data_IF_155413209136
#
_entry.id   IF_155413209136
#
_cell.length_a   1.000
_cell.length_b   1.000
_cell.length_c   1.000
_cell.angle_alpha   90.00
_cell.angle_beta   90.00
_cell.angle_gamma   90.00
#
_symmetry.space_group_name_H-M   'P 1'
#
loop_
_entity.id
_entity.type
_entity.pdbx_description
1 polymer ?
#
# COMPACT_ATOMS: atom_id res chain seq x y z
N UNK A 1 -11.99 -18.82 15.60
CA UNK A 1 -11.91 -19.38 14.11
C UNK A 1 -11.91 -21.09 14.29
N UNK A 2 -12.07 -21.82 13.25
CA UNK A 2 -11.65 -23.27 13.15
C UNK A 2 -10.45 -23.28 12.57
N UNK A 3 -9.83 -23.99 13.69
CA UNK A 3 -8.13 -23.99 13.01
C UNK A 3 -7.92 -24.77 11.66
N UNK A 4 -8.60 -25.90 11.48
CA UNK A 4 -9.02 -26.86 10.49
C UNK A 4 -9.25 -26.12 9.44
N UNK A 5 -10.52 -25.35 9.70
CA UNK A 5 -10.82 -24.44 8.40
C UNK A 5 -9.90 -23.84 7.51
N UNK A 6 -9.25 -23.14 8.26
CA UNK A 6 -8.44 -21.91 7.99
C UNK A 6 -6.98 -22.89 7.11
N UNK A 7 -6.35 -24.30 7.72
CA UNK A 7 -5.41 -24.70 7.15
C UNK A 7 -6.18 -25.41 5.72
N UNK A 8 -7.08 -25.67 5.59
CA UNK A 8 -7.85 -26.21 4.44
C UNK A 8 -8.07 -25.03 3.12
N UNK A 9 -8.67 -23.42 3.51
CA UNK A 9 -8.18 -22.62 2.60
C UNK A 9 -6.81 -22.47 2.63
N UNK A 10 -5.90 -22.35 2.94
CA UNK A 10 -4.24 -22.44 2.82
C UNK A 10 -3.84 -23.50 2.05
N UNK A 11 -4.65 -24.51 2.43
CA UNK A 11 -3.98 -25.93 1.46
C UNK A 11 -4.37 -25.48 -0.13
N UNK A 12 -5.90 -24.73 -0.18
CA UNK A 12 -6.35 -24.90 -1.32
C UNK A 12 -5.78 -23.78 -2.18
N UNK A 13 -5.18 -22.55 -1.46
CA UNK A 13 -4.73 -21.58 -1.91
C UNK A 13 -3.07 -21.78 -2.84
N UNK A 14 -2.53 -22.59 -1.31
CA UNK A 14 -1.07 -23.23 -1.84
C UNK A 14 -1.27 -23.95 -3.21
N UNK A 15 -1.92 -24.67 -3.08
CA UNK A 15 -2.03 -25.73 -4.60
C UNK A 15 -2.67 -24.95 -5.48
N UNK A 16 -3.49 -23.93 -5.25
CA UNK A 16 -3.36 -22.96 -6.80
C UNK A 16 -2.01 -22.68 -7.28
N UNK A 17 -1.83 -21.38 -6.40
CA UNK A 17 -0.64 -20.69 -6.98
C UNK A 17 0.81 -21.72 -6.99
N UNK A 18 0.69 -22.37 -6.31
CA UNK A 18 2.23 -23.24 -6.23
C UNK A 18 2.45 -24.63 -7.25
N UNK A 19 1.21 -24.64 -7.78
CA UNK A 19 0.72 -26.17 -7.99
C UNK A 19 -0.08 -25.96 -9.48
N UNK A 20 -1.15 -25.55 -9.33
CA UNK A 20 -1.91 -25.34 -10.25
C UNK A 20 -1.45 -23.93 -11.40
N UNK A 21 -0.87 -22.93 -11.32
CA UNK A 21 -0.48 -21.53 -12.39
C UNK A 21 1.33 -21.78 -12.31
N UNK A 22 1.22 -22.51 -13.56
CA UNK A 22 2.60 -22.51 -14.53
C UNK A 22 2.57 -21.16 -14.86
N UNK A 23 2.30 -20.02 -15.48
CA UNK A 23 2.60 -18.59 -15.05
C UNK A 23 1.20 -17.85 -15.51
N UNK A 24 1.80 -16.62 -15.80
CA UNK A 24 0.43 -15.39 -15.25
C UNK A 24 -0.87 -16.05 -16.62
N UNK A 25 -0.70 -16.72 -17.73
CA UNK A 25 -1.46 -16.26 -18.34
C UNK A 25 -2.56 -17.47 -18.03
N UNK A 26 -2.19 -18.58 -17.25
CA UNK A 26 -2.89 -19.01 -16.63
C UNK A 26 -4.07 -18.80 -15.92
N UNK A 27 -4.19 -17.29 -15.45
CA UNK A 27 -5.42 -16.23 -15.10
C UNK A 27 -7.12 -16.55 -15.66
N UNK A 28 -8.13 -17.39 -14.70
CA UNK A 28 -8.77 -16.73 -15.46
C UNK A 28 -9.28 -15.53 -15.82
N UNK A 29 -9.01 -14.62 -14.83
CA UNK A 29 -9.02 -13.07 -15.08
C UNK A 29 -7.87 -12.02 -15.21
N UNK A 30 -7.99 -11.20 -15.32
CA UNK A 30 -7.04 -9.95 -15.18
C UNK A 30 -6.84 -9.28 -13.94
N UNK A 31 -7.48 -9.56 -13.28
CA UNK A 31 -7.58 -9.17 -11.47
C UNK A 31 -6.01 -9.15 -10.73
N UNK A 32 -5.87 -10.53 -11.29
CA UNK A 32 -3.92 -9.96 -10.68
C UNK A 32 -3.13 -9.62 -11.26
N UNK A 33 -2.89 -8.65 -11.88
CA UNK A 33 -2.27 -8.15 -12.98
C UNK A 33 -1.91 -6.57 -13.15
N UNK A 34 -0.91 -6.57 -13.29
CA UNK A 34 0.26 -5.05 -12.52
C UNK A 34 -0.50 -3.99 -13.25
N UNK A 35 -0.86 -3.09 -13.39
CA UNK A 35 -1.77 -1.83 -14.21
C UNK A 35 -0.53 -0.62 -14.46
N UNK A 36 0.45 -0.81 -13.82
CA UNK A 36 1.44 0.40 -14.33
C UNK A 36 2.60 -0.35 -14.35
N UNK A 37 2.96 0.43 -15.44
CA UNK A 37 4.56 0.23 -16.01
C UNK A 37 5.44 1.08 -14.44
N UNK A 38 6.42 -0.47 -14.06
CA UNK A 38 7.43 -0.06 -12.78
C UNK A 38 8.22 1.10 -12.82
N UNK A 39 8.77 2.27 -11.98
CA UNK A 39 9.53 3.21 -12.12
C UNK A 39 10.75 3.02 -12.82
N UNK A 40 11.49 4.14 -13.66
CA UNK A 40 12.95 3.76 -14.27
C UNK A 40 13.88 2.80 -12.92
N UNK A 41 13.72 3.39 -11.68
CA UNK A 41 14.40 2.76 -11.06
C UNK A 41 14.49 1.28 -10.44
N UNK A 42 12.81 0.58 -10.79
CA UNK A 42 12.54 -0.67 -10.54
C UNK A 42 12.87 -1.30 -11.71
N UNK A 43 12.45 -0.81 -12.38
CA UNK A 43 13.32 -1.63 -13.89
C UNK A 43 14.53 -1.82 -13.94
N UNK A 44 15.53 -0.94 -13.45
CA UNK A 44 16.85 -1.29 -13.54
C UNK A 44 16.82 -2.27 -12.67
N UNK A 45 16.51 -2.10 -11.17
CA UNK A 45 16.72 -3.27 -10.07
C UNK A 45 16.03 -4.45 -10.29
N UNK A 46 14.98 -4.74 -11.41
CA UNK A 46 14.34 -5.71 -11.90
C UNK A 46 15.90 -6.54 -12.73
N UNK A 47 16.30 -5.60 -13.42
CA UNK A 47 17.55 -6.48 -14.52
C UNK A 47 18.68 -7.15 -13.47
N UNK A 48 18.47 -6.76 -12.56
CA UNK A 48 19.17 -7.95 -11.49
C UNK A 48 18.94 -8.48 -10.57
N UNK A 49 17.37 -8.89 -10.74
CA UNK A 49 16.65 -10.54 -10.49
C UNK A 49 17.26 -11.40 -10.84
N UNK A 50 17.05 -12.31 -10.18
CA UNK A 50 17.29 -13.53 -10.54
C UNK A 50 16.51 -14.01 -12.00
N UNK A 51 16.54 -14.67 -12.88
CA UNK A 51 15.11 -14.71 -13.92
C UNK A 51 14.13 -15.67 -13.24
N UNK A 52 14.74 -16.40 -12.66
CA UNK A 52 13.65 -17.80 -12.02
C UNK A 52 13.08 -17.08 -10.91
N UNK A 53 13.43 -16.01 -10.38
CA UNK A 53 12.50 -15.49 -9.57
C UNK A 53 11.19 -14.34 -9.55
N UNK A 54 11.81 -13.65 -10.81
CA UNK A 54 10.92 -12.83 -11.70
C UNK A 54 10.14 -14.11 -12.19
N UNK A 55 10.49 -15.05 -12.86
CA UNK A 55 9.07 -16.01 -13.30
C UNK A 55 8.36 -16.51 -12.89
N UNK A 56 8.37 -16.92 -11.48
CA UNK A 56 7.50 -17.48 -10.20
C UNK A 56 6.48 -16.29 -9.84
N UNK A 57 6.33 -14.73 -10.03
CA UNK A 57 5.73 -13.82 -9.88
C UNK A 57 4.16 -13.46 -9.78
N UNK A 58 3.22 -13.76 -9.01
CA UNK A 58 2.21 -13.82 -9.45
C UNK A 58 1.39 -12.15 -8.12
N UNK A 59 0.96 -11.12 -9.08
CA UNK A 59 1.25 -9.78 -8.01
C UNK A 59 -0.10 -8.91 -8.84
N UNK A 60 -0.34 -7.66 -8.43
CA UNK A 60 -1.57 -7.22 -8.96
C UNK A 60 -1.13 -5.43 -8.94
N UNK A 61 0.17 -5.24 -8.22
CA UNK A 61 0.46 -4.11 -8.02
C UNK A 61 2.23 -4.08 -8.22
N UNK A 62 2.53 -2.64 -7.83
CA UNK A 62 4.00 -2.56 -7.37
C UNK A 62 4.35 -1.73 -5.87
N UNK A 63 3.99 -2.06 -4.76
CA UNK A 63 3.71 -2.20 -3.44
C UNK A 63 5.22 -1.54 -2.79
N UNK A 64 6.23 -0.57 -3.58
CA UNK A 64 7.21 -0.16 -2.91
C UNK A 64 7.03 1.87 -3.22
N UNK A 65 6.93 1.81 -1.46
CA UNK A 65 6.85 3.41 -1.09
C UNK A 65 8.01 4.20 -1.38
N UNK A 66 7.90 5.20 -1.19
CA UNK A 66 9.37 6.12 -1.51
C UNK A 66 9.64 6.02 0.09
N UNK A 67 11.43 6.43 -0.17
CA UNK A 67 12.17 6.68 1.44
C UNK A 67 12.50 5.54 1.83
N UNK A 68 12.96 4.52 1.47
CA UNK A 68 12.85 3.23 2.46
C UNK A 68 14.55 2.96 2.46
N UNK A 69 15.41 3.30 2.10
CA UNK A 69 17.01 3.66 2.64
C UNK A 69 16.77 3.41 4.18
N UNK A 70 17.50 2.46 4.70
CA UNK A 70 17.98 2.43 5.89
C UNK A 70 16.98 1.65 6.44
N UNK A 71 15.76 1.34 6.49
CA UNK A 71 14.39 0.81 6.68
C UNK A 71 14.31 -0.49 6.72
N UNK A 72 13.60 -1.41 8.11
CA UNK A 72 13.49 -2.44 7.73
C UNK A 72 11.99 -2.44 7.06
N UNK A 73 11.83 -3.38 6.70
CA UNK A 73 10.77 -4.25 5.60
C UNK A 73 10.09 -5.40 6.30
N UNK A 74 9.10 -5.56 6.24
CA UNK A 74 8.36 -6.45 6.20
C UNK A 74 7.25 -6.55 5.19
N UNK A 75 7.50 -7.80 3.89
CA UNK A 75 6.96 -8.30 3.50
C UNK A 75 5.82 -9.56 3.32
N UNK A 76 4.50 -8.95 3.37
CA UNK A 76 3.50 -10.35 3.47
C UNK A 76 3.54 -10.82 2.46
N UNK A 77 3.31 -12.24 2.95
CA UNK A 77 2.96 -12.72 1.41
C UNK A 77 3.79 -13.09 0.08
N UNK A 78 5.60 -13.55 0.55
CA UNK A 78 6.29 -12.59 -0.42
C UNK A 78 6.75 -13.94 -1.16
N UNK A 79 6.21 -14.77 -1.29
CA UNK A 79 5.95 -15.80 -2.40
C UNK A 79 7.74 -16.33 -2.69
N UNK A 80 8.02 -16.28 -3.79
CA UNK A 80 9.26 -16.84 -4.28
C UNK A 80 10.06 -15.78 -4.12
N UNK A 81 9.78 -14.47 -3.51
CA UNK A 81 10.51 -13.53 -2.64
C UNK A 81 11.18 -12.07 -3.36
N UNK A 82 10.75 -12.13 -5.00
CA UNK A 82 10.75 -11.19 -6.06
C UNK A 82 10.56 -10.00 -5.61
N UNK A 83 9.32 -9.26 -4.88
CA UNK A 83 8.99 -7.86 -4.42
C UNK A 83 10.18 -7.60 -3.00
N UNK A 84 10.77 -8.83 -2.16
CA UNK A 84 11.56 -8.94 -1.06
C UNK A 84 13.14 -8.20 -1.84
N UNK A 85 13.58 -8.74 -2.89
CA UNK A 85 14.64 -8.66 -3.10
C UNK A 85 14.74 -7.33 -4.02
N UNK A 86 13.72 -7.18 -4.71
CA UNK A 86 13.28 -5.75 -4.98
C UNK A 86 13.77 -4.47 -3.84
N UNK A 87 13.44 -4.85 -2.94
CA UNK A 87 13.03 -3.97 -1.50
C UNK A 87 14.74 -4.25 -0.65
N UNK A 88 15.13 -5.24 -0.52
CA UNK A 88 16.43 -5.60 -0.19
C UNK A 88 17.34 -4.56 -1.28
N UNK A 89 17.14 -4.33 -2.25
CA UNK A 89 18.05 -2.97 -3.17
C UNK A 89 17.31 -1.80 -2.72
N UNK A 90 16.45 -1.63 -2.29
CA UNK A 90 15.81 0.26 -1.97
C UNK A 90 16.07 0.41 -0.30
N UNK A 91 16.29 -0.43 0.39
CA UNK A 91 16.48 -0.16 1.27
C UNK A 91 18.08 -0.33 1.65
N UNK A 92 19.08 -0.39 0.78
CA UNK A 92 20.23 -0.51 0.89
C UNK A 92 21.17 -1.49 1.57
N UNK A 93 22.68 -1.82 2.00
CA UNK A 93 23.08 -2.45 2.69
C UNK A 93 22.62 -2.45 4.40
N UNK A 94 22.21 -1.47 4.97
CA UNK A 94 22.24 -0.80 6.08
C UNK A 94 20.50 -1.21 6.46
N UNK A 95 19.55 -1.49 5.55
CA UNK A 95 18.26 -1.61 5.58
C UNK A 95 18.29 -3.09 6.07
N UNK A 96 16.78 -3.64 6.39
CA UNK A 96 16.52 -4.74 6.21
C UNK A 96 15.71 -5.46 5.96
N UNK A 97 15.19 -6.50 4.91
CA UNK A 97 13.65 -6.82 4.40
C UNK A 97 13.72 -8.48 5.12
N UNK A 98 12.39 -8.62 5.63
CA UNK A 98 11.65 -9.77 5.83
C UNK A 98 10.70 -10.47 5.41
N UNK A 99 11.01 -11.67 4.36
CA UNK A 99 9.41 -12.22 3.93
C UNK A 99 8.99 -13.06 4.38
N UNK A 100 7.46 -13.21 4.66
CA UNK A 100 6.53 -14.27 5.38
C UNK A 100 6.35 -14.59 4.20
N UNK A 101 6.00 -15.89 4.47
CA UNK A 101 5.07 -16.93 3.62
C UNK A 101 4.59 -18.34 4.14
N UNK A 102 3.57 -18.66 4.00
CA UNK A 102 2.57 -19.96 4.27
C UNK A 102 3.38 -20.96 3.71
N UNK A 103 3.82 -21.20 2.53
CA UNK A 103 4.07 -21.99 1.54
C UNK A 103 5.65 -22.35 2.00
N UNK A 104 6.08 -23.38 2.42
CA UNK A 104 7.87 -23.85 2.42
C UNK A 104 8.25 -23.91 1.74
N UNK A 105 7.73 -24.49 0.68
CA UNK A 105 8.50 -24.29 -1.31
C UNK A 105 8.64 -23.18 -1.68
N UNK A 106 8.13 -22.12 -1.50
CA UNK A 106 8.17 -20.67 -1.76
C UNK A 106 9.26 -19.93 -1.26
N UNK A 107 9.05 -20.06 0.28
CA UNK A 107 10.18 -19.84 1.51
C UNK A 107 11.54 -20.48 1.20
N UNK A 108 11.75 -21.90 0.69
CA UNK A 108 12.98 -22.72 0.66
C UNK A 108 13.97 -22.38 -0.40
N UNK A 109 12.87 -21.48 -1.72
CA UNK A 109 13.32 -21.22 -3.16
C UNK A 109 13.73 -19.73 -2.96
N UNK A 110 12.98 -18.75 -2.43
CA UNK A 110 13.44 -17.74 -2.00
C UNK A 110 15.09 -17.90 -1.31
N UNK A 111 15.05 -18.19 -0.48
CA UNK A 111 16.20 -18.27 0.14
C UNK A 111 17.52 -18.80 -0.12
N UNK A 112 17.21 -19.64 -1.59
CA UNK A 112 18.19 -20.50 -2.05
C UNK A 112 19.40 -18.83 -3.05
N UNK A 113 17.93 -18.17 -3.18
CA UNK A 113 18.86 -16.80 -3.98
C UNK A 113 19.11 -15.87 -3.62
N UNK A 114 19.15 -15.63 -1.95
CA UNK A 114 19.73 -14.93 -0.95
C UNK A 114 21.75 -14.67 -1.47
N UNK A 115 21.87 -16.01 -1.54
CA UNK A 115 23.55 -15.05 -1.96
C UNK A 115 23.84 -14.73 -3.04
N UNK A 116 22.82 -15.09 -4.20
CA UNK A 116 23.26 -14.54 -5.37
C UNK A 116 22.62 -12.74 -5.27
N UNK A 117 21.54 -12.86 -4.70
CA UNK A 117 20.90 -11.32 -4.97
C UNK A 117 22.41 -10.33 -4.14
N UNK A 118 22.50 -10.82 -2.60
CA UNK A 118 23.73 -10.14 -1.84
C UNK A 118 24.71 -9.85 -2.47
N UNK A 119 25.53 -11.07 -3.29
CA UNK A 119 26.78 -10.85 -4.42
C UNK A 119 26.31 -9.74 -5.67
N UNK A 120 25.16 -10.07 -6.06
CA UNK A 120 25.09 -8.76 -7.82
C UNK A 120 25.02 -7.38 -7.15
N UNK A 121 24.36 -7.10 -5.65
CA UNK A 121 24.58 -6.17 -5.27
C UNK A 121 25.60 -5.41 -4.55
N UNK A 122 26.54 -6.33 -4.34
CA UNK A 122 27.31 -5.88 -3.72
C UNK A 122 27.63 -5.69 -1.97
N UNK A 123 26.81 -6.52 -1.64
CA UNK A 123 26.37 -6.29 0.06
C UNK A 123 28.04 -6.97 1.07
N UNK A 124 28.52 -7.08 1.37
CA UNK A 124 28.99 -7.77 2.80
C UNK A 124 28.46 -8.46 3.70
N UNK A 125 27.19 -8.12 3.82
CA UNK A 125 26.14 -9.45 4.11
C UNK A 125 24.93 -9.35 3.64
N UNK A 126 24.14 -10.67 3.69
CA UNK A 126 22.81 -10.65 3.52
C UNK A 126 21.80 -9.51 4.45
N UNK A 127 20.74 -8.55 3.88
CA UNK A 127 19.96 -8.21 4.38
C UNK A 127 18.73 -8.38 4.03
N UNK A 128 18.36 -9.97 3.82
CA UNK A 128 17.02 -9.96 3.30
C UNK A 128 16.94 -11.75 4.40
N UNK A 129 16.05 -11.69 4.99
CA UNK A 129 15.13 -12.85 5.51
C UNK A 129 13.80 -13.70 5.26
N UNK A 130 13.92 -14.74 4.88
CA UNK A 130 12.73 -15.32 4.64
C UNK A 130 11.95 -16.31 5.97
N UNK A 131 10.92 -16.45 6.39
CA UNK A 131 10.45 -16.81 7.26
C UNK A 131 8.92 -17.54 7.24
N UNK A 132 8.82 -18.94 7.02
CA UNK A 132 7.23 -19.36 6.90
C UNK A 132 6.67 -19.00 8.39
N UNK A 133 5.23 -18.88 7.85
CA UNK A 133 4.50 -18.15 8.85
C UNK A 133 2.85 -18.04 8.18
N UNK A 134 1.98 -17.95 8.63
CA UNK A 134 0.43 -17.09 8.18
C UNK A 134 0.26 -15.93 8.93
N UNK A 135 -0.03 -15.22 7.80
CA UNK A 135 0.00 -13.37 8.13
C UNK A 135 -1.19 -13.19 9.08
N UNK A 136 -1.83 -13.78 9.19
CA UNK A 136 -3.31 -13.85 10.43
C UNK A 136 -2.54 -14.38 12.12
N UNK A 137 -1.38 -14.69 11.98
CA UNK A 137 -0.79 -15.32 13.36
C UNK A 137 0.54 -14.47 13.32
N UNK A 138 0.72 -13.31 13.09
CA UNK A 138 2.14 -12.65 13.06
C UNK A 138 2.62 -12.67 14.73
N UNK A 139 1.60 -12.74 15.62
CA UNK A 139 1.94 -12.54 17.08
C UNK A 139 2.59 -13.88 17.32
N UNK A 140 2.42 -14.90 16.52
CA UNK A 140 3.17 -16.00 16.94
C UNK A 140 4.78 -16.35 16.07
N UNK A 141 5.13 -15.00 15.58
CA UNK A 141 6.67 -15.39 14.49
C UNK A 141 7.37 -14.27 15.68
N UNK A 142 8.56 -14.51 15.67
CA UNK A 142 9.90 -14.10 16.27
C UNK A 142 10.00 -12.86 15.92
N UNK A 143 9.19 -11.62 15.79
CA UNK A 143 9.18 -10.73 15.36
C UNK A 143 8.67 -9.60 16.56
N UNK A 144 9.66 -9.10 17.13
CA UNK A 144 9.32 -8.17 18.26
C UNK A 144 8.24 -7.42 17.78
N UNK A 145 7.56 -6.73 18.51
CA UNK A 145 6.08 -5.27 18.74
C UNK A 145 7.26 -4.12 18.55
N UNK A 146 6.66 -3.31 17.59
CA UNK A 146 7.26 -1.91 16.94
C UNK A 146 8.91 -1.82 16.47
N UNK A 147 9.06 -3.43 16.09
CA UNK A 147 10.08 -3.58 15.47
C UNK A 147 10.32 -2.70 13.72
N UNK A 148 9.12 -3.29 12.97
CA UNK A 148 9.24 -2.81 11.71
C UNK A 148 8.38 -1.35 10.97
N UNK A 149 9.28 -0.61 10.24
CA UNK A 149 9.50 0.38 9.84
C UNK A 149 8.18 0.61 8.44
N UNK A 150 8.25 -0.60 7.60
CA UNK A 150 7.23 -0.59 6.67
C UNK A 150 6.94 -1.88 6.49
N UNK A 151 5.66 -1.88 6.61
CA UNK A 151 5.31 -3.43 5.98
C UNK A 151 4.41 -3.11 4.50
N UNK A 152 4.98 -4.32 3.79
CA UNK A 152 4.29 -4.47 2.16
C UNK A 152 3.46 -5.43 2.23
N UNK A 153 2.51 -5.60 0.84
CA UNK A 153 1.59 -6.85 0.78
C UNK A 153 1.38 -6.51 -0.56
N UNK A 154 1.22 -7.56 -1.10
CA UNK A 154 0.63 -7.62 -2.65
C UNK A 154 -0.36 -8.50 -3.09
N UNK A 155 -1.80 -8.23 -3.03
CA UNK A 155 -2.90 -8.94 -3.49
C UNK A 155 -3.38 -10.76 -2.17
N UNK A 156 -2.10 -10.18 -1.16
CA UNK A 156 -2.80 -11.57 -0.34
C UNK A 156 -3.52 -11.45 0.65
N UNK A 157 -3.66 -9.85 1.54
CA UNK A 157 -4.46 -9.73 2.58
C UNK A 157 -5.99 -10.74 2.36
N UNK A 158 -6.68 -10.32 1.32
CA UNK A 158 -8.00 -10.50 0.41
C UNK A 158 -8.24 -12.30 0.41
N UNK A 159 -6.85 -12.93 0.58
CA UNK A 159 -6.86 -14.17 0.76
C UNK A 159 -7.04 -14.83 2.29
N UNK A 160 -6.78 -13.90 2.79
CA UNK A 160 -6.80 -14.30 4.70
C UNK A 160 -8.60 -14.37 5.02
N UNK A 161 -8.57 -15.32 5.82
CA UNK A 161 -9.63 -15.47 6.41
C UNK A 161 -9.81 -15.01 7.54
N UNK A 162 -8.92 -14.14 8.26
CA UNK A 162 -9.15 -13.09 9.48
C UNK A 162 -8.38 -11.96 8.95
N UNK A 163 -9.31 -10.76 8.45
CA UNK A 163 -8.70 -9.51 8.16
C UNK A 163 -8.17 -8.89 9.37
N UNK A 164 -9.41 -8.88 10.27
CA UNK A 164 -9.10 -8.33 11.41
C UNK A 164 -7.16 -8.47 12.06
N UNK A 165 -7.23 -10.13 12.36
CA UNK A 165 -6.48 -10.61 13.45
C UNK A 165 -4.37 -9.60 12.25
N UNK A 166 -5.10 -9.56 10.59
CA UNK A 166 -4.10 -9.54 10.05
C UNK A 166 -3.49 -7.97 10.52
N UNK A 167 -4.77 -6.74 10.21
CA UNK A 167 -4.41 -5.89 10.60
C UNK A 167 -3.91 -5.46 12.06
N UNK A 168 -4.47 -6.47 13.28
CA UNK A 168 -3.87 -5.81 14.13
C UNK A 168 -2.55 -6.30 14.41
N UNK A 169 -1.99 -7.68 13.63
CA UNK A 169 -0.53 -8.04 14.03
C UNK A 169 0.07 -7.08 12.81
N UNK A 170 -0.42 -6.31 12.25
CA UNK A 170 0.46 -5.50 11.14
C UNK A 170 0.60 -4.38 12.27
N UNK A 171 -0.91 -3.66 12.92
CA UNK A 171 -0.63 -2.79 13.75
C UNK A 171 0.16 -2.86 14.82
N UNK A 172 0.56 -4.22 15.96
CA UNK A 172 1.96 -4.38 16.47
C UNK A 172 3.26 -4.74 16.42
N UNK A 173 3.34 -5.12 14.78
CA UNK A 173 4.51 -5.23 14.56
C UNK A 173 5.51 -3.03 13.89
N UNK A 174 4.41 -3.16 13.74
CA UNK A 174 4.86 -1.29 13.52
C UNK A 174 4.94 -0.41 14.37
N UNK A 175 6.30 0.03 13.93
CA UNK A 175 7.24 1.29 14.95
C UNK A 175 6.35 2.07 15.15
N UNK A 176 5.86 3.46 16.08
CA UNK A 176 5.30 4.42 15.78
C UNK A 176 6.05 5.50 14.58
N UNK A 177 5.22 5.98 14.00
CA UNK A 177 5.64 6.40 12.49
C UNK A 177 5.77 5.72 11.33
N UNK A 178 5.88 4.68 11.76
CA UNK A 178 5.20 3.17 10.63
C UNK A 178 4.37 2.81 9.65
N UNK A 179 4.41 2.62 8.55
CA UNK A 179 3.32 2.63 7.86
C UNK A 179 3.01 1.27 7.07
N UNK A 180 1.79 0.94 6.60
CA UNK A 180 1.42 -0.45 5.79
C UNK A 180 1.40 0.15 4.31
N UNK A 181 1.98 -0.16 3.02
CA UNK A 181 1.55 -0.04 1.68
C UNK A 181 1.45 -1.07 1.11
N UNK A 182 0.61 -1.11 0.42
CA UNK A 182 0.15 -2.61 -0.18
C UNK A 182 -1.27 -1.98 -0.61
N UNK A 183 -0.86 -3.37 -2.13
CA UNK A 183 -2.28 -3.32 -3.09
C UNK A 183 -2.99 -4.72 -3.04
N UNK A 184 -3.72 -4.60 -3.07
CA UNK A 184 -5.03 -5.63 -2.83
C UNK A 184 -6.30 -4.65 -3.82
N UNK A 185 -7.34 -5.75 -4.35
CA UNK A 185 -8.82 -5.74 -5.04
C UNK A 185 -9.88 -5.58 -3.76
N UNK A 186 -10.23 -4.36 -3.56
CA UNK A 186 -11.90 -3.87 -3.12
C UNK A 186 -12.94 -3.52 -4.26
N UNK A 187 -14.03 -4.12 -3.55
CA UNK A 187 -15.33 -4.02 -4.07
C UNK A 187 -16.16 -2.12 -3.85
N UNK A 188 -16.93 -1.89 -4.91
CA UNK A 188 -18.02 -0.57 -4.76
C UNK A 188 -18.64 -1.30 -3.29
N UNK A 189 -19.31 -2.47 -3.15
CA UNK A 189 -20.31 -2.92 -2.49
C UNK A 189 -19.83 -4.13 -1.88
N UNK A 190 -20.61 -3.96 -1.19
CA UNK A 190 -20.66 -6.09 -0.18
C UNK A 190 -21.04 -6.83 -1.41
N UNK A 191 -20.89 -8.12 -1.72
CA UNK A 191 -20.85 -9.32 -2.71
C UNK A 191 -21.74 -10.14 -1.66
N UNK A 192 -22.02 -10.61 -2.51
CA UNK A 192 -23.18 -12.33 -2.05
C UNK A 192 -21.91 -13.04 -1.14
N UNK A 193 -22.28 -13.22 0.12
CA UNK A 193 -21.72 -13.83 1.14
C UNK A 193 -21.32 -15.75 0.62
N UNK A 194 -22.10 -15.72 -0.63
CA UNK A 194 -21.85 -17.64 -1.26
C UNK A 194 -20.65 -17.45 -1.96
N UNK A 195 -20.13 -16.64 -2.22
CA UNK A 195 -18.89 -16.14 -3.64
C UNK A 195 -17.85 -16.77 -2.21
N UNK A 196 -17.52 -16.48 -1.19
CA UNK A 196 -16.59 -16.82 -0.41
C UNK A 196 -16.28 -18.29 -0.32
N UNK A 197 -17.26 -19.40 -0.97
CA UNK A 197 -17.07 -20.24 -1.28
C UNK A 197 -17.13 -20.82 -2.67
N UNK A 198 -16.85 -20.07 -3.56
CA UNK A 198 -16.88 -20.35 -4.60
C UNK A 198 -15.31 -21.10 -5.46
N UNK A 199 -14.85 -22.13 -5.30
CA UNK A 199 -13.34 -22.20 -6.08
C UNK A 199 -12.96 -21.17 -6.95
N UNK A 200 -13.75 -20.71 -8.26
CA UNK A 200 -13.79 -20.61 -8.95
C UNK A 200 -13.50 -18.94 -9.00
N UNK A 201 -14.57 -18.39 -8.01
CA UNK A 201 -14.00 -16.61 -7.63
C UNK A 201 -13.05 -16.47 -6.55
N UNK A 202 -12.97 -17.19 -5.87
CA UNK A 202 -11.76 -17.59 -4.69
C UNK A 202 -9.89 -17.57 -5.48
N UNK A 203 -10.01 -18.54 -6.12
CA UNK A 203 -9.09 -18.58 -6.97
C UNK A 203 -8.63 -17.42 -7.94
N UNK A 204 -9.39 -16.28 -8.10
CA UNK A 204 -9.00 -15.05 -8.94
C UNK A 204 -8.76 -13.69 -7.75
N UNK A 205 -8.56 -14.15 -6.50
CA UNK A 205 -8.81 -13.67 -5.17
C UNK A 205 -9.82 -12.33 -4.82
N UNK A 206 -11.28 -12.98 -5.63
CA UNK A 206 -12.17 -12.14 -5.71
C UNK A 206 -13.53 -12.62 -4.71
N UNK A 207 -13.38 -13.98 -4.59
CA UNK A 207 -14.57 -14.43 -3.65
C UNK A 207 -14.80 -13.60 -2.10
N UNK A 208 -13.68 -13.20 -1.30
CA UNK A 208 -13.80 -12.70 0.17
C UNK A 208 -12.75 -11.01 0.02
N UNK A 209 -13.58 -10.47 -1.35
CA UNK A 209 -12.91 -8.53 -1.21
C UNK A 209 -13.93 -7.98 -0.72
N UNK A 210 -13.24 -7.41 0.28
CA UNK A 210 -13.98 -5.95 0.90
C UNK A 210 -14.89 -5.66 -0.13
N UNK A 211 -15.61 -4.96 0.35
CA UNK A 211 -16.29 -3.53 0.18
C UNK A 211 -15.11 -2.29 0.70
N UNK A 212 -15.15 -1.51 0.00
CA UNK A 212 -13.73 -0.26 0.64
C UNK A 212 -14.06 0.12 2.34
N UNK A 213 -15.52 0.48 2.09
CA UNK A 213 -16.48 1.33 3.48
C UNK A 213 -15.63 0.08 4.77
N UNK A 214 -16.02 -1.21 4.78
CA UNK A 214 -15.88 -2.17 5.67
C UNK A 214 -14.72 -2.22 5.98
N UNK A 215 -13.70 -1.79 5.26
CA UNK A 215 -12.24 -2.13 5.27
C UNK A 215 -11.86 -0.96 6.05
N UNK A 216 -12.12 0.34 5.23
CA UNK A 216 -11.93 1.25 6.44
C UNK A 216 -12.48 1.04 7.71
N UNK A 217 -13.53 0.69 7.92
CA UNK A 217 -14.16 0.54 9.64
C UNK A 217 -13.15 -0.22 10.37
N UNK A 218 -12.93 -1.36 9.46
CA UNK A 218 -12.04 -2.51 10.19
C UNK A 218 -10.31 -2.00 10.69
N UNK A 219 -10.00 -1.38 9.57
CA UNK A 219 -8.77 -0.61 9.88
C UNK A 219 -8.85 0.50 11.04
N UNK A 220 -9.83 0.94 11.01
CA UNK A 220 -9.87 1.67 12.16
C UNK A 220 -10.26 1.02 14.00
N UNK A 221 -10.34 -0.17 13.63
CA UNK A 221 -10.49 -0.86 15.12
C UNK A 221 -9.24 -1.14 15.38
N UNK A 222 -8.27 -1.09 14.71
CA UNK A 222 -6.97 -1.29 14.78
C UNK A 222 -5.98 0.46 14.98
N UNK A 223 -6.75 1.26 15.42
CA UNK A 223 -6.60 2.30 15.59
C UNK A 223 -5.39 2.87 13.82
N UNK A 224 -5.72 2.61 12.78
CA UNK A 224 -5.38 3.34 11.58
C UNK A 224 -6.94 4.09 11.13
N UNK A 225 -6.87 5.45 11.63
CA UNK A 225 -8.25 6.18 11.49
C UNK A 225 -7.56 7.01 10.13
N UNK A 226 -6.90 7.23 9.40
CA UNK A 226 -6.92 7.55 8.09
C UNK A 226 -6.53 7.07 6.96
N UNK A 227 -6.86 6.12 6.09
CA UNK A 227 -6.53 5.23 4.84
C UNK A 227 -6.39 6.14 3.80
N UNK A 228 -5.49 5.85 2.89
CA UNK A 228 -5.04 7.37 2.13
C UNK A 228 -5.55 6.16 0.83
N UNK A 229 -5.46 6.16 -0.06
CA UNK A 229 -6.09 6.03 -1.14
C UNK A 229 -4.04 6.33 -2.33
N UNK A 230 -3.53 5.49 -2.69
CA UNK A 230 -2.54 6.18 -3.87
C UNK A 230 -3.13 5.98 -5.24
N UNK A 231 -3.04 4.67 -5.65
CA UNK A 231 -3.97 4.53 -6.76
C UNK A 231 -5.17 3.97 -6.78
N UNK A 232 -6.27 4.27 -7.43
CA UNK A 232 -7.80 3.20 -7.24
C UNK A 232 -7.91 2.67 -9.35
N UNK A 233 -7.55 1.28 -9.69
CA UNK A 233 -8.14 1.20 -10.93
C UNK A 233 -9.41 0.58 -11.06
N UNK A 234 -10.21 0.65 -11.97
CA UNK A 234 -11.15 -0.37 -12.40
C UNK A 234 -10.47 -1.67 -12.80
N UNK A 235 -10.99 -2.67 -12.47
CA UNK A 235 -10.73 -4.32 -12.88
C UNK A 235 -11.79 -4.51 -13.57
N UNK A 236 -11.32 -5.04 -15.18
CA UNK A 236 -12.12 -5.80 -15.72
C UNK A 236 -12.40 -7.28 -15.74
N UNK A 237 -13.34 -7.59 -14.91
CA UNK A 237 -13.39 -9.09 -14.99
C UNK A 237 -13.06 -9.98 -16.51
N UNK A 238 -13.60 -9.74 -17.70
CA UNK A 238 -13.48 -9.81 -18.67
C UNK A 238 -14.35 -11.97 -18.92
N UNK A 239 -14.86 -11.87 -17.76
CA UNK A 239 -15.58 -13.39 -17.62
C UNK A 239 -16.93 -13.05 -16.98
N UNK A 240 -17.98 -13.75 -18.37
CA UNK A 240 -19.36 -13.39 -18.44
C UNK A 240 -19.68 -14.03 -16.85
N UNK A 241 -19.58 -15.62 -16.80
CA UNK A 241 -19.93 -16.36 -15.74
C UNK A 241 -19.68 -15.52 -13.94
N UNK A 242 -18.64 -14.78 -14.17
CA UNK A 242 -17.89 -14.12 -13.08
C UNK A 242 -18.93 -12.78 -12.79
N UNK A 243 -19.14 -12.39 -14.31
CA UNK A 243 -19.59 -10.97 -13.68
C UNK A 243 -21.14 -11.70 -13.42
N UNK A 244 -21.52 -12.12 -13.93
CA UNK A 244 -23.17 -12.44 -13.66
C UNK A 244 -23.17 -12.80 -12.04
N UNK A 245 -22.38 -13.26 -11.50
CA UNK A 245 -22.28 -14.10 -9.97
C UNK A 245 -21.75 -12.78 -9.12
N UNK A 246 -21.29 -12.31 -9.88
CA UNK A 246 -20.66 -10.08 -9.08
C UNK A 246 -21.97 -9.46 -8.67
N UNK A 247 -23.37 -9.47 -9.30
CA UNK A 247 -24.54 -8.66 -9.66
C UNK A 247 -23.90 -7.84 -10.24
N UNK A 248 -23.35 -6.97 -10.58
CA UNK A 248 -22.90 -5.72 -11.30
C UNK A 248 -22.42 -5.10 -9.93
N UNK A 249 -21.43 -6.01 -9.13
CA UNK A 249 -19.97 -5.18 -8.50
C UNK A 249 -19.46 -4.72 -8.87
N UNK A 250 -18.46 -3.50 -8.67
CA UNK A 250 -17.17 -3.28 -9.54
C UNK A 250 -15.83 -3.85 -8.70
N UNK A 251 -15.10 -4.51 -9.46
CA UNK A 251 -13.93 -4.19 -8.29
C UNK A 251 -12.79 -3.55 -9.19
N UNK A 252 -12.08 -2.80 -7.78
CA UNK A 252 -10.80 -2.20 -8.20
C UNK A 252 -9.47 -2.55 -7.56
N UNK A 253 -8.41 -2.57 -8.29
CA UNK A 253 -7.13 -2.85 -7.65
C UNK A 253 -6.60 -1.32 -7.19
N UNK A 254 -6.42 -1.26 -5.73
CA UNK A 254 -6.27 -0.24 -4.89
C UNK A 254 -5.26 -0.10 -4.44
N UNK A 255 -3.77 0.72 -4.06
CA UNK A 255 -3.08 0.76 -3.46
C UNK A 255 -3.21 2.16 -2.53
N UNK A 256 -3.12 1.41 -1.15
CA UNK A 256 -3.60 1.52 -0.14
C UNK A 256 -2.06 2.16 0.66
N UNK A 257 -2.14 3.37 1.74
CA UNK A 257 -1.49 3.52 2.52
C UNK A 257 -1.79 4.01 3.79
N UNK A 258 -1.35 3.09 5.23
CA UNK A 258 -1.86 3.62 6.14
C UNK A 258 -1.03 3.66 7.38
N UNK A 259 -0.82 4.83 8.02
CA UNK A 259 0.33 5.38 9.13
C UNK A 259 0.00 4.81 10.38
N UNK A 260 1.08 4.33 11.03
CA UNK A 260 0.70 3.99 12.81
C UNK A 260 1.06 5.42 13.65
N UNK A 261 -0.16 6.32 13.44
CA UNK A 261 -0.48 7.52 14.35
C UNK A 261 -1.39 7.90 14.80
N UNK A 262 -1.82 8.53 16.12
CA UNK A 262 -2.51 9.44 16.12
C UNK A 262 -2.77 10.28 15.65
N UNK A 263 -3.92 9.81 14.42
CA UNK A 263 -4.67 10.59 13.57
C UNK A 263 -5.95 10.67 13.81
N UNK A 264 -6.86 11.47 13.84
CA UNK A 264 -8.09 11.93 13.97
C UNK A 264 -8.76 11.41 12.65
N UNK A 265 -10.19 11.10 12.66
CA UNK A 265 -11.21 10.65 11.73
C UNK A 265 -11.25 11.20 10.71
N UNK A 266 -11.11 12.68 11.34
CA UNK A 266 -11.53 13.63 9.88
C UNK A 266 -10.21 14.75 9.68
N UNK A 267 -10.12 15.40 8.42
CA UNK A 267 -9.56 15.93 8.05
C UNK A 267 -9.37 17.62 9.04
N UNK A 268 -8.46 17.81 10.16
CA UNK A 268 -9.13 18.71 10.74
C UNK A 268 -8.03 20.38 10.48
N UNK A 269 -8.36 21.09 10.33
CA UNK A 269 -7.62 22.29 10.37
C UNK A 269 -6.95 22.97 11.57
N UNK A 270 -5.40 22.92 11.15
CA UNK A 270 -4.81 23.13 12.16
C UNK A 270 -3.39 24.78 11.71
N UNK A 271 -4.07 25.41 10.47
CA UNK A 271 -3.63 26.66 9.68
C UNK A 271 -1.98 26.36 9.57
N UNK A 272 -1.46 24.68 9.18
CA UNK A 272 -0.55 24.02 8.99
C UNK A 272 -0.19 24.17 7.28
N UNK A 273 0.79 24.57 7.08
CA UNK A 273 1.75 24.73 5.40
C UNK A 273 2.88 23.27 5.33
N UNK A 274 2.88 22.52 4.38
CA UNK A 274 3.85 21.57 4.14
C UNK A 274 4.69 22.55 3.15
N UNK A 275 5.99 22.34 2.92
CA UNK A 275 6.73 22.85 1.62
C UNK A 275 7.57 21.73 1.51
N UNK A 276 7.52 20.84 0.44
CA UNK A 276 8.62 19.80 0.13
C UNK A 276 9.92 20.50 -0.58
N UNK A 277 10.96 19.54 -0.54
CA UNK A 277 12.37 20.17 -0.33
C UNK A 277 13.23 19.70 -1.62
N UNK A 278 12.24 18.88 -2.21
CA UNK A 278 12.47 18.18 -3.49
C UNK A 278 13.84 17.82 -3.24
N UNK A 279 14.48 16.32 -2.37
CA UNK A 279 15.12 16.05 -2.00
C UNK A 279 15.09 14.67 -1.54
N UNK A 280 14.27 13.93 -2.18
CA UNK A 280 14.32 12.65 -2.94
C UNK A 280 14.73 12.12 -4.26
N UNK A 281 15.78 11.50 -4.41
CA UNK A 281 16.45 11.93 -5.61
C UNK A 281 15.48 11.22 -6.50
N UNK A 282 14.32 10.06 -6.11
CA UNK A 282 13.70 9.87 -7.40
C UNK A 282 12.12 10.92 -7.44
N UNK A 283 12.17 11.66 -6.95
CA UNK A 283 10.88 12.35 -6.70
C UNK A 283 11.45 13.93 -6.73
N UNK A 284 12.44 14.51 -7.51
CA UNK A 284 13.19 15.69 -6.88
C UNK A 284 11.99 17.21 -7.19
N UNK A 285 11.09 16.68 -8.05
CA UNK A 285 10.42 17.95 -8.27
C UNK A 285 9.19 18.19 -7.90
N UNK A 286 8.27 16.51 -7.72
CA UNK A 286 6.91 16.37 -7.11
C UNK A 286 7.19 15.00 -6.14
N UNK A 287 6.29 15.06 -4.56
CA UNK A 287 6.05 14.29 -3.82
C UNK A 287 4.53 13.52 -3.50
N UNK A 288 4.14 12.35 -3.62
CA UNK A 288 3.09 11.82 -4.60
C UNK A 288 2.81 11.40 -2.37
N UNK A 289 2.30 12.21 -1.83
CA UNK A 289 1.66 11.46 -0.70
C UNK A 289 0.11 10.37 -0.51
N UNK A 290 -0.49 10.97 -1.74
CA UNK A 290 -1.68 10.13 -2.32
C UNK A 290 -2.33 11.05 -3.44
N UNK A 291 -3.23 10.30 -4.17
CA UNK A 291 -4.44 10.47 -5.12
C UNK A 291 -4.69 11.80 -5.57
N UNK A 292 -4.74 12.71 -3.98
CA UNK A 292 -5.17 13.97 -3.40
C UNK A 292 -4.14 15.40 -3.63
N UNK A 293 -3.23 14.50 -2.70
CA UNK A 293 -1.72 15.17 -2.18
C UNK A 293 -0.85 14.87 -2.56
N UNK A 294 -0.15 15.98 -4.11
CA UNK A 294 0.67 16.10 -4.70
C UNK A 294 1.85 16.97 -4.31
N UNK A 295 2.77 17.50 -3.75
CA UNK A 295 3.45 18.43 -3.80
C UNK A 295 4.55 19.10 -4.10
N UNK A 296 4.68 19.49 -4.85
CA UNK A 296 5.59 20.40 -5.92
C UNK A 296 6.91 21.01 -4.84
N UNK A 297 7.87 20.70 -5.38
CA UNK A 297 9.36 21.04 -4.63
C UNK A 297 9.27 22.66 -4.40
N UNK A 298 9.06 23.40 -3.00
CA UNK A 298 9.24 24.91 -3.06
C UNK A 298 8.31 25.07 -2.87
N UNK A 299 7.11 24.35 -3.71
CA UNK A 299 5.44 25.23 -3.48
C UNK A 299 5.22 24.62 -1.71
N UNK A 300 4.58 26.08 -1.07
CA UNK A 300 3.73 25.92 0.32
C UNK A 300 2.44 25.53 -0.53
N UNK A 301 1.87 24.58 0.84
CA UNK A 301 0.78 23.93 0.57
C UNK A 301 0.19 23.56 1.65
N UNK A 302 -1.40 24.33 1.80
CA UNK A 302 -1.98 24.26 3.05
C UNK A 302 -2.08 22.88 3.57
N UNK A 303 -2.30 22.02 4.40
CA UNK A 303 -2.34 21.00 4.48
C UNK A 303 -3.17 20.53 5.89
N UNK A 304 -4.07 19.69 6.73
CA UNK A 304 -4.53 19.05 7.43
C UNK A 304 -3.63 18.58 8.35
N UNK A 305 -4.25 18.28 10.03
CA UNK A 305 -3.25 17.98 11.20
C UNK A 305 -2.93 17.02 10.95
N UNK A 306 -3.80 15.70 10.14
CA UNK A 306 -3.29 14.31 9.93
C UNK A 306 -2.16 14.47 8.48
N UNK A 307 -2.40 15.15 7.64
CA UNK A 307 -1.03 14.96 6.81
C UNK A 307 0.10 15.89 7.29
N UNK A 308 0.10 16.80 8.00
CA UNK A 308 1.14 17.33 8.89
C UNK A 308 1.41 16.34 9.76
N UNK A 309 1.16 15.54 10.09
CA UNK A 309 1.93 14.64 11.28
C UNK A 309 2.69 13.38 10.57
N UNK A 310 1.55 12.76 9.41
CA UNK A 310 2.23 11.64 8.52
C UNK A 310 3.62 12.61 7.96
N UNK A 311 3.50 13.62 7.19
CA UNK A 311 5.01 14.38 7.05
C UNK A 311 5.99 13.93 8.52
N UNK A 312 5.90 14.91 9.25
CA UNK A 312 6.43 15.41 10.23
C UNK A 312 6.64 14.31 11.60
N UNK A 313 5.73 12.92 11.37
CA UNK A 313 6.02 11.98 12.54
C UNK A 313 5.65 10.40 11.94
N UNK A 314 6.42 10.75 10.56
CA UNK A 314 6.92 9.36 9.95
C UNK A 314 8.18 9.32 9.48
N UNK A 315 8.90 8.39 8.83
CA UNK A 315 10.20 8.61 8.08
C UNK A 315 10.34 9.86 6.51
N UNK A 316 9.06 10.42 6.99
CA UNK A 316 9.42 11.88 5.45
C UNK A 316 9.57 12.82 6.15
N UNK A 317 9.57 13.03 7.51
CA UNK A 317 10.12 14.30 8.12
C UNK A 317 11.31 14.98 7.60
N UNK A 318 12.47 14.46 7.13
CA UNK A 318 13.37 14.76 6.60
C UNK A 318 12.91 15.79 4.97
N UNK A 319 11.87 15.32 4.40
CA UNK A 319 11.52 15.96 2.87
C UNK A 319 10.82 16.99 3.00
N UNK A 320 10.32 17.55 4.17
CA UNK A 320 9.35 18.65 4.71
C UNK A 320 9.59 19.61 4.97
N UNK A 321 10.15 21.10 5.46
CA UNK A 321 9.31 22.09 6.04
C UNK A 321 8.17 22.38 6.43
N UNK A 322 7.75 22.07 7.84
CA UNK A 322 6.13 22.86 8.56
C UNK A 322 6.34 23.91 8.86
N UNK A 323 5.09 24.81 8.35
CA UNK A 323 5.02 25.92 8.81
C UNK A 323 3.66 25.51 9.88
N UNK A 324 3.75 26.62 11.09
CA UNK A 324 2.36 26.15 11.83
C UNK A 324 2.95 24.99 12.38
N UNK A 325 2.08 25.55 14.39
CA UNK A 325 2.75 24.71 15.71
C UNK A 325 1.55 23.48 15.61
N UNK A 326 0.58 23.88 15.00
CA UNK A 326 -0.62 22.55 15.32
C UNK A 326 -1.09 23.13 16.67
N UNK A 327 -1.37 23.91 16.85
CA UNK A 327 -1.86 24.24 18.76
C UNK A 327 -3.20 24.15 18.33
N UNK A 328 -3.81 25.49 17.72
CA UNK A 328 -5.04 26.43 17.38
C UNK A 328 -5.73 25.95 16.15
N UNK A 329 -6.71 25.29 16.62
CA UNK A 329 -7.90 24.52 15.61
C UNK A 329 -8.95 25.49 14.89
N UNK A 330 -9.26 25.41 13.49
CA UNK A 330 -9.75 26.35 13.29
C UNK A 330 -11.00 25.63 12.25
N UNK A 331 -11.58 24.54 12.80
CA UNK A 331 -12.45 23.42 12.10
C UNK A 331 -12.02 22.67 11.03
N UNK A 332 -13.11 21.99 10.26
CA UNK A 332 -12.73 20.95 9.12
C UNK A 332 -11.93 21.89 7.85
N UNK A 333 -10.84 20.74 7.73
CA UNK A 333 -10.02 21.34 6.85
C UNK A 333 -10.40 21.15 5.24
N UNK A 334 -10.70 21.27 4.57
CA UNK A 334 -11.03 20.71 3.27
C UNK A 334 -10.17 20.01 1.88
N UNK A 335 -9.53 18.92 2.53
CA UNK A 335 -8.80 17.67 1.86
C UNK A 335 -8.79 17.65 0.61
N UNK A 336 -8.08 17.05 -0.52
CA UNK A 336 -8.21 16.71 -1.68
C UNK A 336 -8.97 17.09 -2.71
N UNK A 337 -9.40 18.64 -2.42
CA UNK A 337 -10.30 19.21 -3.58
C UNK A 337 -8.96 19.89 -4.08
N UNK A 338 -8.95 20.27 -5.11
CA UNK A 338 -8.04 21.35 -6.24
C UNK A 338 -8.30 22.38 -5.63
N UNK A 339 -8.05 23.30 -5.16
CA UNK A 339 -8.45 24.54 -5.14
C UNK A 339 -8.54 25.43 -6.52
N UNK A 340 -9.60 24.45 -7.00
CA UNK A 340 -10.01 25.63 -8.43
C UNK A 340 -9.24 26.65 -8.60
N UNK A 341 -8.37 26.93 -9.39
CA UNK A 341 -7.86 28.21 -9.53
C UNK A 341 -9.20 29.00 -10.54
N UNK A 342 -9.99 29.54 -9.47
CA UNK A 342 -11.18 30.47 -9.73
C UNK A 342 -10.78 31.53 -10.56
N UNK A 343 -10.16 31.59 -11.59
CA UNK A 343 -9.74 32.83 -12.59
C UNK A 343 -11.28 32.81 -13.29
N UNK A 344 -12.16 33.49 -12.51
CA UNK A 344 -13.17 34.45 -12.27
C UNK A 344 -13.30 35.61 -11.57
N UNK A 345 -12.59 36.61 -12.20
CA UNK A 345 -13.05 37.85 -12.14
C UNK A 345 -14.16 38.56 -11.49
N UNK A 346 -14.72 38.47 -10.34
CA UNK A 346 -15.69 39.73 -9.78
C UNK A 346 -14.85 40.43 -9.14
N UNK A 347 -14.31 41.40 -9.45
CA UNK A 347 -13.57 42.67 -9.07
C UNK A 347 -14.73 43.13 -8.13
N UNK A 348 -14.73 43.33 -7.27
CA UNK A 348 -15.69 44.18 -6.53
C UNK A 348 -15.78 45.77 -7.11
N UNK A 349 -16.73 45.97 -7.97
CA UNK A 349 -17.51 47.06 -8.14
C UNK A 349 -18.10 48.11 -6.56
N UNK A 350 -17.02 48.84 -5.99
CA UNK A 350 -17.74 49.83 -5.42
C UNK A 350 -16.95 51.05 -5.76
N UNK A 351 -17.41 51.64 -6.28
CA UNK A 351 -16.65 53.42 -6.55
C UNK A 351 -18.30 54.17 -7.02
N UNK A 352 -19.20 54.77 -6.18
CA UNK A 352 -19.38 55.88 -5.63
C UNK A 352 -19.82 57.05 -6.87
N UNK A 353 -20.98 57.97 -7.02
CA UNK A 353 -21.43 58.70 -8.38
C UNK A 353 -20.59 59.70 -7.99
N UNK A 354 -19.97 60.30 -9.39
CA UNK A 354 -20.22 61.65 -9.31
C UNK A 354 -20.02 61.99 -10.93
N UNK A 355 -21.50 62.70 -10.70
CA UNK A 355 -21.71 63.48 -12.16
C UNK A 355 -21.11 65.17 -11.96
N UNK A 356 -20.54 65.29 -12.69
CA UNK A 356 -20.14 66.50 -13.29
C UNK A 356 -20.59 67.19 -15.19
N UNK A 357 -21.19 67.79 -14.61
CA UNK A 357 -21.17 68.49 -16.33
C UNK A 357 -22.87 68.63 -16.57
N UNK A 358 -23.12 70.10 -16.21
CA UNK A 358 -23.97 71.45 -16.68
C UNK A 358 -23.59 72.26 -15.26
#
# INVERSE_FOLDING_TARGET
MNEQLLKQRIEDIQHYYGETLSNKQDLATNVCTADQAPSSRIKEILKLIHPEVQMRFYGCGAPFPPLLEGTTVLDLGCGSGRDCFILSHLVGAEGKVIGIDATAAQIKFAQSFVDYHRQIFGYPSTNIHFQQGYIESLEELDLPPESIDVIVSNCVINLSMSKADVLAGMARLLKPGGEIYFSDIFSDRRLDPSLKDDPQVVGECIGDVLYFEDFIRLARTVSFNDVRVINSNLRPINNKEIEAKLGGAKLYSMTLRLFKLELEDRCEDYGQVAIYKGNLPDAPNQFVLDQEHIFEAGRATPVCGNTAKMMTKSRYHTLFDLIGDGKKHYGLFNCGTPQQFDVDTKVMQTDVPNNCGC
#
